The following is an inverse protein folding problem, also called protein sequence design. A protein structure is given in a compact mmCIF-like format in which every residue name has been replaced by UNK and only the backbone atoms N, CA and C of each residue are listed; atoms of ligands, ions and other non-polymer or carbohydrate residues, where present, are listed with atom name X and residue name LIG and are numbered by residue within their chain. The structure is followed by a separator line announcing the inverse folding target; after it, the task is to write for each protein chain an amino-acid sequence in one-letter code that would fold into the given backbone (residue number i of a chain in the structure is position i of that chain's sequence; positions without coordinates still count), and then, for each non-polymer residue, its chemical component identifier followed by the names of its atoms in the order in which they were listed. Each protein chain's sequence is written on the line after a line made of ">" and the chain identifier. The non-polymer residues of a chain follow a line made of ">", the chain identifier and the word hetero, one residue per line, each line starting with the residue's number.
data_IF_293933672484
#
_entry.id   IF_293933672484
#
_cell.length_a   1.000
_cell.length_b   1.000
_cell.length_c   1.000
_cell.angle_alpha   90.00
_cell.angle_beta   90.00
_cell.angle_gamma   90.00
#
_symmetry.space_group_name_H-M   'P 1'
#
loop_
_entity.id
_entity.type
_entity.pdbx_description
1 polymer ?
#
# COMPACT_ATOMS: atom_id res chain seq x y z
N UNK A 1 -74.00 -53.39 -0.67
CA UNK A 1 -73.44 -54.29 -1.41
C UNK A 1 -72.33 -53.94 -1.91
N UNK A 2 -71.23 -54.74 -1.43
CA UNK A 2 -70.04 -55.54 -2.55
C UNK A 2 -69.34 -54.40 -3.29
N UNK A 3 -67.87 -54.09 -3.03
CA UNK A 3 -66.93 -54.85 -2.92
C UNK A 3 -65.92 -53.99 -2.12
N UNK A 4 -64.74 -55.08 -1.32
CA UNK A 4 -63.36 -55.36 -1.33
C UNK A 4 -61.90 -54.69 -2.46
N UNK A 5 -61.44 -54.24 -2.11
CA UNK A 5 -60.29 -54.71 -2.04
C UNK A 5 -59.07 -53.88 -1.81
N UNK A 6 -58.19 -54.82 -0.16
CA UNK A 6 -57.10 -54.32 0.27
C UNK A 6 -55.67 -54.08 -0.73
N UNK A 7 -55.03 -53.19 -1.02
CA UNK A 7 -53.81 -53.48 -1.19
C UNK A 7 -52.52 -52.25 -0.68
N UNK A 8 -52.05 -53.01 0.31
CA UNK A 8 -50.52 -52.54 1.34
C UNK A 8 -49.47 -51.70 0.59
N UNK A 9 -49.38 -50.63 1.05
CA UNK A 9 -47.84 -49.61 1.13
C UNK A 9 -47.91 -48.69 2.15
N UNK A 10 -47.79 -49.10 2.91
CA UNK A 10 -47.16 -48.14 4.32
C UNK A 10 -45.37 -48.77 4.17
N UNK A 11 -44.96 -47.58 3.75
CA UNK A 11 -43.23 -47.53 4.44
C UNK A 11 -43.31 -45.81 4.38
N UNK A 12 -43.65 -45.47 5.55
CA UNK A 12 -42.37 -43.63 5.53
C UNK A 12 -41.52 -43.73 5.81
N UNK A 13 -40.91 -42.42 5.25
CA UNK A 13 -39.91 -41.93 6.24
C UNK A 13 -40.15 -40.66 6.18
N UNK A 14 -40.03 -40.37 7.68
CA UNK A 14 -40.54 -38.73 8.04
C UNK A 14 -39.18 -37.97 7.32
N UNK A 15 -39.16 -36.85 6.91
CA UNK A 15 -38.18 -36.07 6.74
C UNK A 15 -38.60 -34.83 8.28
N UNK A 16 -37.62 -34.81 9.25
CA UNK A 16 -37.42 -34.04 10.01
C UNK A 16 -37.20 -32.81 9.47
N UNK A 17 -38.19 -31.26 9.64
CA UNK A 17 -36.97 -30.12 9.42
C UNK A 17 -36.51 -29.85 11.07
N UNK A 18 -34.84 -29.80 10.02
CA UNK A 18 -34.01 -29.82 10.97
C UNK A 18 -33.88 -28.00 10.22
N UNK A 19 -34.48 -27.03 11.21
CA UNK A 19 -34.15 -25.50 11.13
C UNK A 19 -32.35 -25.47 11.54
N UNK A 20 -31.44 -25.21 10.28
CA UNK A 20 -30.44 -24.81 10.59
C UNK A 20 -30.40 -23.59 10.99
N UNK A 21 -29.87 -23.31 12.25
CA UNK A 21 -29.40 -22.05 12.66
C UNK A 21 -28.35 -21.54 12.05
N UNK A 22 -28.54 -20.09 11.29
CA UNK A 22 -27.01 -19.32 11.27
C UNK A 22 -26.40 -19.40 12.52
N UNK A 23 -24.73 -19.91 12.31
CA UNK A 23 -23.52 -19.58 13.43
C UNK A 23 -23.46 -17.96 13.44
N UNK A 24 -23.51 -17.68 14.53
CA UNK A 24 -23.37 -16.26 15.10
C UNK A 24 -22.01 -16.54 15.86
N UNK A 25 -21.12 -15.82 15.30
CA UNK A 25 -19.46 -14.78 16.04
C UNK A 25 -18.70 -15.55 15.00
N UNK A 26 -17.88 -14.52 14.38
CA UNK A 26 -16.64 -13.83 15.13
C UNK A 26 -15.79 -13.23 14.04
N UNK A 27 -15.51 -11.64 14.37
CA UNK A 27 -14.47 -11.28 14.05
C UNK A 27 -14.39 -10.80 12.33
N UNK A 28 -15.11 -9.76 12.43
CA UNK A 28 -14.54 -8.41 11.34
C UNK A 28 -12.63 -8.59 11.43
N UNK A 29 -12.17 -9.53 10.94
CA UNK A 29 -11.06 -9.19 10.81
C UNK A 29 -10.72 -8.32 9.52
N UNK A 30 -9.76 -7.23 10.35
CA UNK A 30 -9.67 -6.24 9.38
C UNK A 30 -8.75 -6.61 8.62
N UNK A 31 -9.21 -6.80 7.45
CA UNK A 31 -8.25 -7.84 6.22
C UNK A 31 -7.35 -6.76 5.79
N UNK A 32 -6.14 -6.68 5.96
CA UNK A 32 -5.39 -5.51 5.27
C UNK A 32 -5.62 -5.53 3.99
N UNK A 33 -6.41 -4.15 3.45
CA UNK A 33 -6.70 -4.59 2.11
C UNK A 33 -5.82 -4.55 1.36
N UNK A 34 -5.99 -5.48 0.16
CA UNK A 34 -4.89 -5.86 -0.87
C UNK A 34 -4.87 -4.96 -2.25
N UNK A 35 -4.53 -4.11 -1.76
CA UNK A 35 -4.42 -3.13 -3.39
C UNK A 35 -3.86 -1.21 -3.25
N UNK A 36 -4.02 -0.86 -2.40
CA UNK A 36 -3.22 0.51 -2.12
C UNK A 36 -2.01 0.58 -2.53
N UNK A 37 -0.83 -0.04 -2.58
CA UNK A 37 0.41 -0.32 -2.67
C UNK A 37 0.79 0.51 -4.12
N UNK A 38 0.05 0.45 -5.08
CA UNK A 38 0.17 0.92 -6.50
C UNK A 38 0.28 2.58 -7.11
N UNK A 39 -0.13 3.34 -5.88
CA UNK A 39 0.03 4.32 -6.20
C UNK A 39 0.83 5.31 -5.57
N UNK A 40 1.72 4.57 -5.03
CA UNK A 40 3.16 5.17 -4.62
C UNK A 40 4.23 5.41 -5.47
N UNK A 41 4.56 6.59 -5.66
CA UNK A 41 6.33 7.17 -6.96
C UNK A 41 7.20 8.00 -6.31
N UNK A 42 8.25 7.53 -6.58
CA UNK A 42 9.39 9.01 -6.13
C UNK A 42 9.22 9.58 -7.39
N UNK A 43 9.20 10.52 -7.60
CA UNK A 43 9.43 11.87 -8.15
C UNK A 43 10.33 12.62 -8.02
N UNK A 44 11.21 13.28 -8.93
CA UNK A 44 12.14 14.49 -8.75
C UNK A 44 12.27 15.92 -10.10
N UNK A 45 12.62 16.85 -9.18
CA UNK A 45 12.74 17.86 -10.12
C UNK A 45 14.40 18.19 -10.20
N UNK A 46 14.73 19.22 -10.92
CA UNK A 46 16.17 19.48 -10.71
C UNK A 46 16.29 20.91 -11.78
N UNK A 47 17.58 21.67 -10.98
CA UNK A 47 17.79 23.11 -11.45
C UNK A 47 18.89 22.92 -11.98
N UNK A 48 19.56 22.87 -13.03
CA UNK A 48 20.63 23.60 -13.19
C UNK A 48 21.75 24.72 -12.67
N UNK A 49 22.63 24.76 -11.73
CA UNK A 49 23.41 25.91 -11.09
C UNK A 49 24.01 26.14 -11.99
N UNK A 50 25.04 25.70 -12.68
CA UNK A 50 26.16 25.58 -13.38
C UNK A 50 26.73 24.64 -14.62
N UNK A 51 28.01 24.60 -14.83
CA UNK A 51 28.28 24.22 -15.87
C UNK A 51 28.07 22.54 -16.22
N UNK A 52 27.73 21.85 -14.90
CA UNK A 52 27.76 20.46 -14.37
C UNK A 52 27.45 20.25 -13.06
N UNK A 53 26.72 21.13 -12.43
CA UNK A 53 25.93 21.25 -11.22
C UNK A 53 24.83 21.38 -11.40
N UNK A 54 24.24 20.32 -10.57
CA UNK A 54 22.55 20.33 -10.15
C UNK A 54 21.86 20.54 -9.03
N UNK A 55 21.25 21.18 -8.34
CA UNK A 55 20.12 20.94 -7.75
C UNK A 55 18.68 19.94 -7.58
N UNK A 56 19.13 19.36 -7.05
CA UNK A 56 17.78 18.33 -7.45
C UNK A 56 17.05 17.92 -6.03
N UNK A 57 15.86 17.89 -6.43
CA UNK A 57 14.43 18.04 -5.10
C UNK A 57 13.67 16.51 -5.27
N UNK A 58 14.09 15.67 -4.74
CA UNK A 58 13.31 14.21 -4.55
C UNK A 58 12.31 14.39 -3.83
N UNK A 59 11.10 13.56 -4.18
CA UNK A 59 9.39 13.71 -3.23
C UNK A 59 8.56 12.18 -3.35
N UNK A 60 7.75 12.04 -3.02
CA UNK A 60 7.15 11.02 -3.24
C UNK A 60 5.65 11.55 -3.33
N UNK A 61 4.98 10.84 -4.50
CA UNK A 61 3.76 10.96 -5.30
C UNK A 61 2.70 10.48 -5.00
N UNK A 62 1.53 10.46 -4.25
CA UNK A 62 0.49 9.38 -4.17
C UNK A 62 -0.56 10.33 -3.94
N UNK A 63 -1.73 9.92 -3.77
CA UNK A 63 -3.46 10.73 -3.60
C UNK A 63 -2.71 10.63 -2.01
N UNK A 64 -3.85 11.65 -1.49
CA UNK A 64 -3.46 12.62 -0.20
C UNK A 64 -3.60 11.90 0.64
N UNK A 65 -4.66 10.54 0.54
CA UNK A 65 -5.43 10.14 1.34
C UNK A 65 -4.28 8.51 1.97
N UNK A 66 -3.70 8.44 1.00
CA UNK A 66 -2.00 7.18 0.91
C UNK A 66 -0.98 8.02 1.78
N UNK A 67 -0.85 9.63 1.10
CA UNK A 67 0.30 10.61 1.43
C UNK A 67 -0.30 10.57 3.66
N UNK A 68 -1.01 10.66 3.97
CA UNK A 68 -1.36 10.56 5.40
C UNK A 68 -1.31 9.37 6.14
N UNK A 69 -0.98 8.46 5.82
CA UNK A 69 -0.80 7.22 6.43
C UNK A 69 1.21 6.81 6.28
N UNK A 70 1.57 7.57 5.82
CA UNK A 70 2.70 7.43 5.91
C UNK A 70 3.87 8.89 6.71
N UNK A 71 4.61 8.09 7.76
CA UNK A 71 5.09 8.17 8.56
C UNK A 71 6.17 9.23 8.27
N UNK A 72 7.11 8.19 7.47
CA UNK A 72 8.55 9.25 7.22
C UNK A 72 9.32 8.13 6.11
N UNK A 73 10.10 8.84 5.09
CA UNK A 73 10.80 8.45 4.12
C UNK A 73 12.30 8.84 4.34
N UNK A 74 12.76 7.28 4.02
CA UNK A 74 14.09 7.37 4.53
C UNK A 74 14.88 7.24 2.75
N UNK A 75 15.80 8.34 2.30
CA UNK A 75 16.45 8.01 1.11
C UNK A 75 18.02 7.56 1.38
N UNK A 76 18.32 6.73 0.61
CA UNK A 76 19.86 5.91 0.22
C UNK A 76 20.34 6.70 -1.20
N UNK A 77 20.99 7.79 -0.96
CA UNK A 77 21.65 8.42 -1.77
C UNK A 77 23.37 8.05 -2.40
N UNK A 78 23.91 7.92 -3.01
CA UNK A 78 24.88 7.52 -3.26
C UNK A 78 26.21 7.36 -2.23
N UNK A 79 27.34 7.17 -1.98
CA UNK A 79 28.10 6.44 -0.56
C UNK A 79 28.48 8.09 -1.16
N UNK A 80 28.75 8.44 -1.66
CA UNK A 80 30.12 9.66 -2.11
C UNK A 80 29.34 11.07 -1.20
N UNK A 81 28.06 11.11 -1.09
CA UNK A 81 27.66 12.13 -0.34
C UNK A 81 27.64 11.79 0.85
N UNK A 82 28.21 13.23 1.74
CA UNK A 82 27.93 13.32 3.14
C UNK A 82 27.08 12.77 3.72
N UNK A 83 26.23 12.02 4.69
CA UNK A 83 25.52 11.18 4.99
C UNK A 83 24.26 10.80 4.28
N UNK A 84 24.64 9.59 3.78
CA UNK A 84 23.74 9.35 2.32
C UNK A 84 22.54 8.89 2.55
N UNK A 85 22.14 8.37 4.23
CA UNK A 85 21.06 7.93 4.39
C UNK A 85 20.29 9.18 4.83
N UNK A 86 19.21 9.40 4.80
CA UNK A 86 18.67 10.66 5.18
C UNK A 86 17.28 10.38 5.35
N UNK A 87 16.36 10.78 6.78
CA UNK A 87 15.33 10.53 6.66
C UNK A 87 14.60 11.88 7.02
N UNK A 88 13.04 11.83 6.14
CA UNK A 88 12.17 12.86 6.37
C UNK A 88 11.08 12.26 6.81
N UNK A 89 10.43 13.10 7.99
CA UNK A 89 9.52 12.71 8.24
C UNK A 89 8.69 14.01 8.15
N UNK A 90 8.55 14.68 7.61
CA UNK A 90 8.36 16.27 7.26
C UNK A 90 7.64 16.21 6.15
N UNK A 91 6.28 16.19 5.73
CA UNK A 91 5.43 15.47 5.43
C UNK A 91 5.29 16.62 3.97
N UNK A 92 5.82 17.94 4.64
CA UNK A 92 5.49 19.14 3.47
C UNK A 92 3.72 19.31 2.98
N UNK A 93 3.29 19.97 1.98
CA UNK A 93 2.64 20.79 1.34
C UNK A 93 2.45 19.85 -0.46
N UNK A 94 1.33 20.19 -0.66
CA UNK A 94 0.29 19.18 -1.69
C UNK A 94 0.47 17.43 -2.09
N UNK A 95 0.31 17.48 -3.16
CA UNK A 95 0.24 16.18 -3.85
C UNK A 95 2.29 15.76 -4.27
N UNK A 96 3.16 16.05 -3.79
CA UNK A 96 4.70 15.87 -3.58
C UNK A 96 5.15 16.21 -2.33
N UNK A 97 5.36 14.89 -1.10
CA UNK A 97 5.60 15.11 -0.28
C UNK A 97 7.05 14.08 -0.20
N UNK A 98 7.47 15.07 1.39
CA UNK A 98 8.81 14.44 2.35
C UNK A 98 9.88 14.80 1.52
N UNK A 99 10.03 16.21 0.82
CA UNK A 99 10.80 16.83 -0.10
C UNK A 99 12.58 16.51 0.83
N UNK A 100 13.25 16.10 -0.68
CA UNK A 100 14.85 15.88 -0.23
C UNK A 100 15.25 16.79 -0.93
N UNK A 101 16.28 17.72 -0.82
CA UNK A 101 16.96 19.08 -1.21
C UNK A 101 18.53 18.11 -1.37
N UNK A 102 18.72 17.96 -2.88
CA UNK A 102 20.62 18.25 -2.61
C UNK A 102 21.08 19.27 -3.93
N UNK A 103 22.43 18.86 -3.87
CA UNK A 103 23.33 19.41 -5.09
C UNK A 103 24.03 17.80 -5.61
N UNK A 104 24.02 17.76 -7.09
CA UNK A 104 25.22 17.16 -7.50
C UNK A 104 25.63 17.32 -8.69
N UNK A 105 26.28 16.21 -9.88
CA UNK A 105 27.09 16.54 -10.69
C UNK A 105 26.58 15.29 -11.56
N UNK A 106 26.25 14.47 -10.86
CA UNK A 106 25.63 13.11 -12.02
C UNK A 106 24.03 12.37 -11.16
N UNK A 107 23.53 12.15 -12.51
CA UNK A 107 22.57 11.38 -12.02
C UNK A 107 22.70 9.59 -11.31
N UNK A 108 21.67 8.99 -10.21
CA UNK A 108 22.16 7.88 -9.58
C UNK A 108 20.45 7.43 -9.11
N UNK A 109 20.73 5.96 -9.05
CA UNK A 109 19.99 5.21 -8.83
C UNK A 109 19.76 5.91 -6.95
N UNK A 110 18.18 6.53 -6.73
CA UNK A 110 17.95 6.25 -4.97
C UNK A 110 17.02 5.30 -4.68
N UNK A 111 17.57 5.11 -3.84
CA UNK A 111 16.45 4.09 -3.18
C UNK A 111 15.76 4.31 -1.40
N UNK A 112 14.32 4.19 -2.02
CA UNK A 112 13.81 4.85 -1.21
C UNK A 112 12.86 3.96 -0.16
N UNK A 113 12.86 4.28 1.01
CA UNK A 113 11.92 3.38 2.12
C UNK A 113 10.90 4.58 2.23
N UNK A 114 9.43 3.98 2.06
CA UNK A 114 8.02 4.47 2.61
C UNK A 114 7.88 4.19 4.14
N UNK A 115 8.42 4.36 5.10
CA UNK A 115 7.57 3.84 6.15
C UNK A 115 6.04 4.19 6.60
N UNK A 116 4.99 3.26 6.37
CA UNK A 116 3.72 3.69 7.12
C UNK A 116 3.50 3.99 8.37
N UNK A 117 2.45 4.49 8.96
CA UNK A 117 1.87 4.28 10.68
C UNK A 117 1.74 2.87 10.82
N UNK A 118 1.56 2.14 10.22
CA UNK A 118 1.00 0.79 10.54
C UNK A 118 2.12 -0.08 10.89
N UNK A 119 3.36 0.66 10.47
CA UNK A 119 4.66 -0.15 10.79
C UNK A 119 4.77 -0.88 9.32
N UNK A 120 3.76 -0.74 8.35
CA UNK A 120 4.67 -1.62 6.67
C UNK A 120 5.62 -0.76 6.12
N UNK A 121 6.85 -1.07 5.41
CA UNK A 121 7.65 -0.59 5.09
C UNK A 121 7.65 -0.82 3.38
N UNK A 122 7.43 0.16 2.25
CA UNK A 122 7.39 0.62 1.34
C UNK A 122 9.13 0.37 0.40
N UNK A 123 9.65 -0.10 -0.24
CA UNK A 123 10.34 0.18 -1.25
C UNK A 123 10.32 0.36 -2.52
N UNK A 124 10.74 1.76 -2.24
CA UNK A 124 10.58 2.63 -4.38
C UNK A 124 12.45 2.43 -4.61
N UNK A 125 12.51 2.73 -5.88
CA UNK A 125 13.58 2.98 -6.41
C UNK A 125 13.68 3.93 -7.28
N UNK A 126 14.20 4.81 -7.96
CA UNK A 126 14.58 5.65 -8.92
C UNK A 126 15.51 6.23 -9.41
N UNK A 127 15.72 6.09 -10.88
CA UNK A 127 16.62 7.14 -11.04
C UNK A 127 16.55 8.29 -11.72
N UNK A 128 17.40 8.94 -10.46
CA UNK A 128 17.60 10.54 -10.60
C UNK A 128 17.66 11.53 -12.45
N UNK A 129 16.96 12.21 -12.56
CA UNK A 129 16.96 13.21 -13.62
C UNK A 129 17.01 14.31 -13.74
N UNK A 130 18.65 14.99 -14.19
CA UNK A 130 18.74 16.01 -13.96
C UNK A 130 17.95 16.79 -15.12
#
# INVERSE_FOLDING_TARGET
>A
MKRLSATLGIMGVLFASGALLPPLSAGAALQPVPGQTQSLRVGNDAVRLGTNLWRWTAYIEAPDAVLRQVRCVEYTLHPTFPDPVREICERGKGPRAFPLEATGWGSFTLQVRVFFEDGHIQKLTRRLRL
#
